data_IF_909700701167
#
_entry.id   IF_909700701167
#
_cell.length_a   1.000
_cell.length_b   1.000
_cell.length_c   1.000
_cell.angle_alpha   90.00
_cell.angle_beta   90.00
_cell.angle_gamma   90.00
#
_symmetry.space_group_name_H-M   'P 1'
#
loop_
_entity.id
_entity.type
_entity.pdbx_description
1 polymer ?
#
# COMPACT_ATOMS: atom_id res chain seq x y z
N UNK A 1 -34.55 -11.74 -15.11
CA UNK A 1 -34.81 -13.56 -14.59
C UNK A 1 -33.77 -13.71 -13.77
N UNK A 2 -34.49 -14.13 -12.34
CA UNK A 2 -33.32 -14.50 -11.94
C UNK A 2 -33.43 -16.03 -11.33
N UNK A 3 -32.22 -15.79 -11.93
CA UNK A 3 -30.81 -17.22 -11.66
C UNK A 3 -31.09 -16.93 -10.17
N UNK A 4 -31.23 -17.90 -9.51
CA UNK A 4 -31.60 -18.19 -7.73
C UNK A 4 -30.06 -17.68 -7.32
N UNK A 5 -29.30 -16.88 -6.57
CA UNK A 5 -28.27 -16.65 -6.06
C UNK A 5 -27.67 -17.59 -5.37
N UNK A 6 -28.29 -18.63 -4.48
CA UNK A 6 -28.30 -19.85 -4.31
C UNK A 6 -27.87 -20.61 -4.99
N UNK A 7 -28.24 -21.22 -6.25
CA UNK A 7 -27.63 -21.82 -7.10
C UNK A 7 -26.13 -20.86 -7.73
N UNK A 8 -26.36 -19.64 -7.84
CA UNK A 8 -24.96 -19.18 -7.85
C UNK A 8 -24.16 -19.67 -7.28
N UNK A 9 -24.23 -19.81 -5.56
CA UNK A 9 -23.18 -19.78 -4.87
C UNK A 9 -23.17 -21.31 -4.31
N UNK A 10 -24.18 -22.27 -4.92
CA UNK A 10 -24.24 -23.50 -4.57
C UNK A 10 -22.74 -23.82 -5.94
N UNK A 11 -23.46 -23.66 -6.79
CA UNK A 11 -22.70 -23.74 -8.25
C UNK A 11 -20.73 -23.12 -7.88
N UNK A 12 -20.29 -22.15 -7.51
CA UNK A 12 -19.01 -21.74 -6.87
C UNK A 12 -18.27 -22.41 -6.23
N UNK A 13 -19.20 -23.22 -5.20
CA UNK A 13 -19.00 -24.34 -3.87
C UNK A 13 -18.68 -25.19 -4.68
N UNK A 14 -19.53 -25.85 -5.35
CA UNK A 14 -18.97 -27.30 -6.01
C UNK A 14 -17.48 -27.00 -7.13
N UNK A 15 -17.70 -25.88 -7.88
CA UNK A 15 -16.47 -25.22 -8.35
C UNK A 15 -15.48 -25.00 -7.60
N UNK A 16 -15.24 -24.52 -6.64
CA UNK A 16 -14.74 -24.46 -5.45
C UNK A 16 -13.56 -25.53 -5.00
N UNK A 17 -14.38 -26.83 -5.53
CA UNK A 17 -14.04 -27.96 -4.99
C UNK A 17 -13.21 -28.92 -6.37
N UNK A 18 -13.11 -28.48 -7.50
CA UNK A 18 -12.44 -29.09 -8.75
C UNK A 18 -11.55 -28.98 -8.37
N UNK A 19 -10.13 -30.01 -9.18
CA UNK A 19 -8.71 -29.67 -9.27
C UNK A 19 -8.55 -29.24 -10.15
N UNK A 20 -9.40 -29.12 -11.59
CA UNK A 20 -9.37 -28.73 -12.80
C UNK A 20 -8.99 -26.82 -12.93
N UNK A 21 -8.45 -26.10 -13.50
CA UNK A 21 -8.68 -24.67 -13.37
C UNK A 21 -9.98 -24.50 -14.15
N UNK A 22 -11.18 -23.47 -13.37
CA UNK A 22 -12.51 -23.03 -13.77
C UNK A 22 -12.87 -22.47 -15.34
N UNK A 23 -13.63 -23.55 -15.70
CA UNK A 23 -14.38 -22.95 -16.95
C UNK A 23 -15.05 -21.94 -16.32
N UNK A 24 -15.00 -20.10 -17.05
CA UNK A 24 -14.84 -19.91 -16.65
C UNK A 24 -16.59 -18.99 -16.63
N UNK A 25 -17.08 -18.90 -16.03
CA UNK A 25 -18.28 -17.80 -15.33
C UNK A 25 -17.91 -16.41 -16.00
N UNK A 26 -18.13 -16.45 -17.61
CA UNK A 26 -18.40 -15.19 -18.14
C UNK A 26 -19.55 -14.24 -17.58
N UNK A 27 -19.51 -12.93 -16.83
CA UNK A 27 -20.11 -11.86 -16.62
C UNK A 27 -19.89 -11.29 -18.15
N UNK A 28 -21.12 -11.49 -18.88
CA UNK A 28 -20.68 -10.79 -20.50
C UNK A 28 -20.88 -9.26 -20.47
N UNK A 29 -21.21 -8.74 -18.96
CA UNK A 29 -21.34 -6.98 -19.37
C UNK A 29 -19.95 -6.50 -18.48
N UNK A 30 -19.41 -5.57 -19.43
CA UNK A 30 -18.69 -4.42 -18.89
C UNK A 30 -18.46 -4.31 -17.13
N UNK A 31 -17.39 -4.27 -17.27
CA UNK A 31 -17.21 -3.71 -15.28
C UNK A 31 -18.02 -2.01 -15.06
N UNK A 32 -18.50 -2.38 -14.22
CA UNK A 32 -19.45 -0.85 -13.83
C UNK A 32 -19.16 -0.38 -13.06
N UNK A 33 -18.29 0.84 -12.67
CA UNK A 33 -18.12 1.18 -10.78
C UNK A 33 -19.68 1.42 -10.46
N UNK A 34 -19.58 0.83 -8.59
CA UNK A 34 -20.62 0.74 -8.28
C UNK A 34 -21.74 -0.89 -8.28
N UNK A 35 -20.97 -1.43 -9.43
CA UNK A 35 -21.33 -2.48 -9.59
C UNK A 35 -20.52 -3.85 -8.53
N UNK A 36 -21.32 -4.47 -8.38
CA UNK A 36 -21.50 -5.91 -7.01
C UNK A 36 -21.19 -6.95 -7.85
N UNK A 37 -19.92 -7.89 -7.59
CA UNK A 37 -19.84 -8.95 -8.30
C UNK A 37 -19.47 -10.51 -7.12
N UNK A 38 -19.98 -11.25 -7.96
CA UNK A 38 -19.85 -12.37 -6.65
C UNK A 38 -19.24 -13.18 -7.96
N UNK A 39 -17.83 -14.09 -7.48
CA UNK A 39 -17.62 -15.52 -8.10
C UNK A 39 -16.56 -15.66 -7.03
N UNK A 40 -15.22 -16.94 -7.97
CA UNK A 40 -13.66 -16.72 -7.31
C UNK A 40 -13.17 -16.10 -7.76
N UNK A 41 -11.82 -16.09 -6.71
CA UNK A 41 -10.43 -15.77 -6.53
C UNK A 41 -9.67 -16.74 -6.20
N UNK A 42 -9.28 -17.04 -6.84
CA UNK A 42 -7.69 -18.43 -6.07
C UNK A 42 -8.47 -19.44 -5.50
N UNK A 43 -9.71 -19.79 -6.62
CA UNK A 43 -10.89 -20.79 -5.84
C UNK A 43 -11.40 -20.82 -4.27
N UNK A 44 -11.16 -19.45 -4.17
CA UNK A 44 -12.43 -18.81 -2.84
C UNK A 44 -13.33 -18.26 -3.40
N UNK A 45 -14.27 -18.18 -2.46
CA UNK A 45 -15.28 -17.52 -2.91
C UNK A 45 -15.15 -15.75 -2.95
N UNK A 46 -15.49 -14.93 -3.20
CA UNK A 46 -14.85 -13.46 -3.29
C UNK A 46 -16.06 -12.82 -3.55
N UNK A 47 -16.91 -11.85 -3.04
CA UNK A 47 -17.49 -11.03 -2.93
C UNK A 47 -16.95 -9.49 -3.23
N UNK A 48 -17.53 -8.80 -4.02
CA UNK A 48 -16.33 -6.98 -4.18
C UNK A 48 -17.24 -5.86 -4.93
N UNK A 49 -17.33 -4.68 -4.78
CA UNK A 49 -17.73 -3.26 -5.43
C UNK A 49 -16.48 -2.85 -5.86
N UNK A 50 -17.11 -2.69 -6.95
CA UNK A 50 -15.73 -1.26 -7.75
C UNK A 50 -15.76 -0.33 -7.54
N UNK A 51 -14.81 -0.18 -6.71
CA UNK A 51 -14.99 1.82 -6.14
C UNK A 51 -14.59 2.57 -7.55
N UNK A 52 -13.31 2.34 -8.03
CA UNK A 52 -12.46 3.36 -9.02
C UNK A 52 -12.03 2.28 -10.47
N UNK A 53 -11.93 3.43 -11.41
CA UNK A 53 -11.04 2.63 -12.22
C UNK A 53 -9.48 3.37 -11.87
N UNK A 54 -8.46 2.85 -11.64
CA UNK A 54 -7.12 3.77 -11.47
C UNK A 54 -6.05 3.58 -13.00
N UNK A 55 -6.48 2.86 -13.66
CA UNK A 55 -5.82 3.13 -14.94
C UNK A 55 -6.46 2.92 -16.04
N UNK A 56 -6.28 2.12 -17.36
CA UNK A 56 -6.94 1.78 -18.51
C UNK A 56 -7.28 0.34 -18.13
N UNK A 57 -6.04 -0.15 -16.95
CA UNK A 57 -5.99 -1.96 -17.01
C UNK A 57 -6.56 -2.07 -15.76
N UNK A 58 -6.71 -1.50 -14.64
CA UNK A 58 -6.72 -1.77 -13.11
C UNK A 58 -8.11 -0.58 -12.56
N UNK A 59 -9.00 -1.30 -12.15
CA UNK A 59 -9.95 -1.25 -10.87
C UNK A 59 -9.11 -1.19 -9.74
N UNK A 60 -9.85 -0.32 -8.80
CA UNK A 60 -9.91 -0.41 -7.55
C UNK A 60 -11.24 -1.42 -7.07
N UNK A 61 -11.28 -1.98 -6.10
CA UNK A 61 -12.11 -2.63 -6.08
C UNK A 61 -12.06 -3.16 -4.14
N UNK A 62 -13.42 -2.40 -3.40
CA UNK A 62 -13.46 -3.00 -2.00
C UNK A 62 -14.15 -4.34 -1.69
N UNK A 63 -13.37 -5.22 -0.68
CA UNK A 63 -13.93 -6.39 -0.47
C UNK A 63 -15.63 -6.27 0.09
N UNK A 64 -16.40 -7.21 -0.15
CA UNK A 64 -17.72 -7.37 0.70
C UNK A 64 -17.72 -8.85 1.36
N UNK A 65 -17.83 -8.56 2.57
CA UNK A 65 -18.40 -10.00 3.46
C UNK A 65 -19.75 -9.85 3.62
N UNK A 66 -20.25 -11.58 3.98
CA UNK A 66 -21.31 -11.90 4.37
C UNK A 66 -21.71 -12.20 5.82
N UNK A 67 -20.42 -11.97 6.85
CA UNK A 67 -20.26 -11.85 8.05
C UNK A 67 -20.13 -10.57 8.77
N UNK A 68 -21.77 -9.66 8.70
CA UNK A 68 -21.93 -8.82 8.73
C UNK A 68 -22.23 -8.14 10.12
N UNK A 69 -22.42 -9.37 11.04
CA UNK A 69 -21.80 -9.37 12.42
C UNK A 69 -20.35 -8.71 12.74
N UNK A 70 -19.93 -9.18 12.10
CA UNK A 70 -17.94 -8.93 12.34
C UNK A 70 -18.10 -7.84 11.81
N UNK A 71 -18.71 -7.01 11.11
CA UNK A 71 -18.84 -5.71 11.22
C UNK A 71 -18.02 -4.66 11.69
N UNK A 72 -16.83 -3.63 11.69
CA UNK A 72 -16.62 -2.98 12.83
C UNK A 72 -16.97 -1.19 12.11
N UNK A 73 -16.86 -0.41 13.35
CA UNK A 73 -16.70 1.31 12.66
C UNK A 73 -16.30 1.33 11.22
N UNK A 74 -15.25 0.85 10.68
CA UNK A 74 -14.61 0.94 9.60
C UNK A 74 -15.53 0.74 8.12
N UNK A 75 -16.27 -0.35 8.36
CA UNK A 75 -17.18 -1.31 7.58
C UNK A 75 -18.46 -0.42 7.25
N UNK A 76 -18.94 -0.36 6.25
CA UNK A 76 -20.42 0.11 5.44
C UNK A 76 -21.17 -1.16 5.88
N UNK A 77 -22.43 -0.86 6.42
CA UNK A 77 -23.21 -2.02 5.86
C UNK A 77 -24.17 -2.04 4.93
N UNK A 78 -23.91 -2.58 4.20
CA UNK A 78 -24.92 -2.90 2.90
C UNK A 78 -25.94 -3.65 2.98
N UNK A 79 -27.02 -3.24 2.25
CA UNK A 79 -28.38 -4.22 2.27
C UNK A 79 -29.07 -4.09 0.90
N UNK A 80 -29.56 -5.36 0.10
CA UNK A 80 -29.82 -5.35 -0.95
C UNK A 80 -31.49 -6.50 -0.82
N UNK A 81 -31.82 -6.97 -1.87
CA UNK A 81 -32.30 -8.44 -1.63
C UNK A 81 -31.62 -9.59 -1.80
N UNK A 82 -30.48 -9.57 -1.92
CA UNK A 82 -30.15 -10.74 -1.54
C UNK A 82 -29.59 -10.71 0.27
N UNK A 83 -29.34 -10.05 1.11
CA UNK A 83 -28.60 -9.94 2.01
C UNK A 83 -28.55 -8.98 2.85
N UNK A 84 -28.08 -9.15 3.74
CA UNK A 84 -27.21 -7.94 4.84
C UNK A 84 -25.48 -8.55 4.41
N UNK A 85 -24.94 -7.53 3.99
CA UNK A 85 -23.29 -7.81 3.79
C UNK A 85 -22.49 -6.08 4.48
N UNK A 86 -21.01 -6.59 4.73
CA UNK A 86 -20.46 -5.42 4.74
C UNK A 86 -19.24 -4.86 3.76
N UNK A 87 -18.96 -4.06 3.34
CA UNK A 87 -18.20 -3.04 2.51
C UNK A 87 -17.12 -3.06 3.13
N UNK A 88 -15.68 -3.66 3.45
CA UNK A 88 -14.68 -3.80 3.93
C UNK A 88 -14.25 -2.74 3.38
N UNK A 89 -14.06 -1.43 3.88
CA UNK A 89 -13.72 -0.03 3.44
C UNK A 89 -11.70 -0.02 3.52
N UNK A 90 -11.29 -1.11 4.66
CA UNK A 90 -9.33 -1.10 4.41
C UNK A 90 -9.33 -2.58 3.86
N UNK A 91 -10.46 -3.08 3.04
CA UNK A 91 -9.62 -4.31 2.37
C UNK A 91 -10.00 -4.24 0.89
N UNK A 92 -8.99 -2.82 0.18
CA UNK A 92 -9.22 -2.75 -1.22
C UNK A 92 -8.38 -4.06 -2.24
N UNK A 93 -8.28 -3.91 -3.22
CA UNK A 93 -7.52 -4.88 -3.56
C UNK A 93 -8.04 -4.34 -5.53
N UNK A 94 -6.88 -4.89 -6.46
CA UNK A 94 -7.14 -4.52 -7.47
C UNK A 94 -6.93 -5.20 -8.67
N UNK A 95 -8.06 -5.17 -9.59
CA UNK A 95 -8.57 -6.07 -10.51
C UNK A 95 -8.60 -5.71 -12.13
N UNK A 96 -8.11 -6.46 -13.11
CA UNK A 96 -8.15 -6.16 -14.42
C UNK A 96 -9.74 -6.07 -15.01
N UNK A 97 -9.91 -5.33 -15.98
CA UNK A 97 -11.09 -5.82 -16.82
C UNK A 97 -11.34 -7.00 -17.06
N UNK A 98 -10.63 -8.36 -17.48
CA UNK A 98 -10.36 -9.33 -18.01
C UNK A 98 -10.74 -10.15 -16.95
N UNK A 99 -10.37 -9.99 -15.65
CA UNK A 99 -10.15 -10.65 -14.60
C UNK A 99 -11.68 -10.47 -14.15
N UNK A 100 -12.26 -8.94 -14.15
CA UNK A 100 -13.46 -8.98 -13.19
C UNK A 100 -14.73 -9.49 -13.98
N UNK A 101 -14.56 -9.36 -15.39
CA UNK A 101 -15.51 -10.46 -16.87
C UNK A 101 -15.49 -11.76 -16.06
N UNK A 102 -15.00 -11.97 -15.18
CA UNK A 102 -15.42 -13.70 -14.46
C UNK A 102 -15.90 -13.72 -13.13
N UNK A 103 -16.32 -12.55 -13.32
CA UNK A 103 -17.21 -12.47 -11.93
C UNK A 103 -19.04 -12.30 -12.39
N UNK A 104 -19.71 -12.54 -11.55
CA UNK A 104 -20.98 -12.05 -11.65
C UNK A 104 -21.80 -10.89 -11.01
N UNK A 105 -21.57 -9.94 -12.04
CA UNK A 105 -22.26 -8.85 -11.28
C UNK A 105 -23.92 -9.75 -10.89
N UNK A 106 -24.31 -8.90 -9.60
CA UNK A 106 -25.50 -9.66 -8.53
C UNK A 106 -26.29 -7.81 -8.06
N UNK A 107 -25.69 -7.39 -8.27
CA UNK A 107 -26.57 -5.94 -7.43
C UNK A 107 -25.61 -4.55 -7.93
N UNK A 108 -25.46 -3.31 -8.30
CA UNK A 108 -25.34 -2.45 -8.22
C UNK A 108 -25.60 -0.61 -6.95
N UNK A 109 -24.69 -0.62 -6.47
CA UNK A 109 -24.66 0.42 -5.49
C UNK A 109 -24.72 1.54 -6.18
N UNK A 110 -25.88 2.70 -6.24
CA UNK A 110 -25.55 3.84 -7.36
C UNK A 110 -25.09 5.40 -6.31
N UNK A 111 -24.58 4.81 -5.48
CA UNK A 111 -23.32 6.17 -4.95
C UNK A 111 -22.51 5.64 -3.93
N UNK A 112 -21.54 5.38 -5.00
CA UNK A 112 -19.96 4.47 -4.45
C UNK A 112 -19.24 6.07 -3.82
N UNK A 113 -19.35 7.04 -4.73
CA UNK A 113 -18.74 7.91 -4.08
C UNK A 113 -18.99 8.79 -2.23
N UNK A 114 -19.98 8.25 -2.02
CA UNK A 114 -20.32 8.24 -0.43
C UNK A 114 -19.79 7.02 0.03
N UNK A 115 -19.10 6.13 -0.55
CA UNK A 115 -18.15 4.59 0.25
C UNK A 115 -16.79 5.22 -0.06
N UNK A 116 -16.30 5.79 -0.65
CA UNK A 116 -15.01 7.04 -1.12
C UNK A 116 -15.29 7.89 0.36
N UNK A 117 -16.07 8.43 0.51
CA UNK A 117 -16.16 9.68 1.28
C UNK A 117 -16.01 9.30 2.75
N UNK A 118 -16.68 8.21 2.94
CA UNK A 118 -16.67 7.44 4.34
C UNK A 118 -15.57 6.73 4.23
N UNK A 119 -14.69 6.37 3.80
CA UNK A 119 -13.02 5.72 3.98
C UNK A 119 -12.41 6.86 4.46
N UNK A 120 -12.68 7.93 4.24
CA UNK A 120 -11.65 9.01 4.00
C UNK A 120 -11.80 9.42 5.72
N UNK A 121 -12.82 9.71 6.11
CA UNK A 121 -13.64 9.50 7.50
C UNK A 121 -13.04 9.85 8.74
N UNK A 122 -12.35 10.27 9.89
CA UNK A 122 -11.65 9.85 10.73
C UNK A 122 -12.69 9.24 11.56
N UNK A 123 -12.28 8.68 12.90
CA UNK A 123 -13.28 7.85 13.36
C UNK A 123 -14.53 8.33 13.81
N UNK A 124 -14.14 9.75 14.49
CA UNK A 124 -15.12 10.36 15.20
C UNK A 124 -16.07 10.68 14.18
N UNK A 125 -15.74 10.87 13.05
CA UNK A 125 -17.02 11.56 11.97
C UNK A 125 -17.45 10.42 11.71
N UNK A 126 -16.66 9.04 11.48
CA UNK A 126 -17.60 8.04 11.02
C UNK A 126 -18.96 7.73 12.25
N UNK A 127 -18.56 7.77 13.21
CA UNK A 127 -19.48 7.90 14.23
C UNK A 127 -20.55 8.46 14.23
N UNK A 128 -20.32 9.75 13.49
CA UNK A 128 -21.66 10.90 13.25
C UNK A 128 -22.10 11.09 11.62
N UNK A 129 -21.31 10.15 10.98
CA UNK A 129 -22.17 9.69 9.53
C UNK A 129 -23.32 9.51 9.71
N UNK A 130 -24.46 9.89 8.58
CA UNK A 130 -26.07 9.00 8.32
C UNK A 130 -25.26 7.51 7.61
N UNK A 131 -24.23 7.07 7.17
CA UNK A 131 -24.18 6.08 6.65
C UNK A 131 -23.95 4.86 8.15
N UNK A 132 -24.80 3.66 7.51
CA UNK A 132 -24.90 2.85 8.43
C UNK A 132 -23.56 1.82 8.15
N UNK A 133 -23.12 1.31 9.30
CA UNK A 133 -21.62 0.85 9.62
C UNK A 133 -22.08 -0.07 10.49
N UNK A 134 -21.07 -0.98 10.71
CA UNK A 134 -21.31 -2.03 11.81
C UNK A 134 -20.87 -1.32 12.84
N UNK A 135 -20.95 -2.56 13.50
CA UNK A 135 -21.18 -2.00 14.98
C UNK A 135 -20.59 -2.60 16.32
N UNK A 136 -19.45 -3.63 15.47
CA UNK A 136 -18.33 -4.22 16.42
C UNK A 136 -17.36 -3.67 16.99
N UNK A 137 -18.13 -3.32 18.25
CA UNK A 137 -16.94 -1.72 18.93
C UNK A 137 -16.06 -2.36 19.97
N UNK A 138 -15.21 -3.64 19.77
CA UNK A 138 -14.64 -3.98 21.20
C UNK A 138 -13.33 -4.34 20.96
N UNK A 139 -12.60 -3.13 21.14
CA UNK A 139 -10.79 -3.56 20.78
C UNK A 139 -10.75 -5.03 20.53
N UNK A 140 -10.68 -5.04 18.78
CA UNK A 140 -10.03 -6.20 18.25
C UNK A 140 -9.55 -7.30 18.75
N UNK A 141 -10.97 -7.61 19.22
CA UNK A 141 -10.66 -9.27 19.56
C UNK A 141 -10.21 -10.42 18.65
N UNK A 142 -9.03 -10.91 19.39
CA UNK A 142 -8.25 -11.80 18.36
C UNK A 142 -9.27 -12.50 17.30
N UNK A 143 -10.74 -12.56 17.15
CA UNK A 143 -11.66 -13.08 16.71
C UNK A 143 -11.81 -12.44 15.36
N UNK A 144 -11.60 -10.87 15.46
CA UNK A 144 -11.88 -9.79 14.78
C UNK A 144 -11.01 -9.44 13.82
N UNK A 145 -9.65 -9.73 14.28
CA UNK A 145 -8.58 -9.66 13.71
C UNK A 145 -8.23 -10.97 12.64
N UNK A 146 -7.98 -12.01 13.24
CA UNK A 146 -8.22 -13.26 13.20
C UNK A 146 -9.17 -13.59 11.60
N UNK A 147 -10.34 -12.93 11.35
CA UNK A 147 -11.09 -12.68 10.28
C UNK A 147 -10.70 -11.79 9.06
N UNK A 148 -10.26 -10.68 9.32
CA UNK A 148 -9.51 -9.47 8.75
C UNK A 148 -8.80 -10.73 8.05
N UNK A 149 -7.25 -11.07 8.80
CA UNK A 149 -6.53 -11.60 8.57
C UNK A 149 -6.56 -12.85 7.17
N UNK A 150 -7.59 -13.84 7.22
CA UNK A 150 -8.17 -15.03 6.74
C UNK A 150 -8.46 -14.34 5.27
N UNK A 151 -9.45 -13.16 5.45
CA UNK A 151 -10.09 -12.55 4.45
C UNK A 151 -8.75 -11.45 3.75
N UNK A 152 -7.81 -10.95 3.78
CA UNK A 152 -6.87 -10.55 2.98
C UNK A 152 -6.12 -11.94 2.90
N UNK A 153 -5.94 -12.64 3.66
CA UNK A 153 -5.13 -13.92 2.57
C UNK A 153 -5.28 -14.04 1.13
N UNK A 154 -7.07 -13.83 0.79
CA UNK A 154 -7.27 -14.45 -0.29
C UNK A 154 -7.35 -13.29 -0.98
N UNK A 155 -7.18 -12.27 -1.28
CA UNK A 155 -7.16 -11.05 -1.71
C UNK A 155 -5.28 -10.70 -1.93
N UNK A 156 -4.53 -11.37 -1.09
CA UNK A 156 -3.04 -10.90 -0.86
C UNK A 156 -2.78 -10.32 -2.23
N UNK A 157 -2.55 -11.21 -3.08
CA UNK A 157 -1.80 -10.90 -4.88
C UNK A 157 -2.47 -10.17 -5.79
N UNK A 158 -3.78 -9.99 -4.97
CA UNK A 158 -4.40 -8.70 -5.88
C UNK A 158 -4.11 -7.66 -5.04
N UNK A 159 -4.05 -7.53 -3.91
CA UNK A 159 -3.74 -6.61 -3.06
C UNK A 159 -2.76 -5.60 -3.43
N UNK A 160 -1.43 -6.86 -3.36
CA UNK A 160 -0.25 -6.07 -3.43
C UNK A 160 0.09 -5.68 -4.95
N UNK A 161 -0.50 -5.95 -5.56
CA UNK A 161 -0.83 -4.97 -7.35
C UNK A 161 -0.49 -3.54 -7.41
N UNK A 162 -0.97 -3.33 -6.34
CA UNK A 162 -0.79 -1.33 -6.23
C UNK A 162 0.54 -0.84 -6.53
N UNK A 163 1.86 -2.09 -6.41
CA UNK A 163 3.13 -1.76 -6.65
C UNK A 163 3.40 -1.77 -8.20
N UNK A 164 2.49 -2.49 -8.68
CA UNK A 164 2.72 -2.61 -10.32
C UNK A 164 1.92 -1.12 -11.11
N UNK A 165 0.90 -0.74 -10.12
CA UNK A 165 -0.04 0.30 -10.55
C UNK A 165 0.87 1.39 -10.59
N UNK A 166 1.65 1.76 -9.22
CA UNK A 166 2.40 2.62 -8.97
C UNK A 166 3.66 3.27 -10.24
N UNK A 167 4.25 1.93 -10.53
CA UNK A 167 5.34 1.85 -11.65
C UNK A 167 4.42 2.09 -12.83
N UNK A 168 3.38 1.85 -12.61
CA UNK A 168 2.76 2.17 -14.62
C UNK A 168 2.38 3.63 -14.86
N UNK A 169 1.69 4.26 -13.49
CA UNK A 169 1.45 5.47 -13.13
C UNK A 169 2.25 6.23 -12.98
N UNK A 170 3.60 5.96 -12.47
CA UNK A 170 4.76 7.07 -13.15
C UNK A 170 5.32 6.81 -14.30
N UNK A 171 5.39 5.58 -15.10
CA UNK A 171 5.94 5.54 -16.47
C UNK A 171 4.51 6.19 -17.53
N UNK A 172 3.16 6.81 -17.06
CA UNK A 172 2.75 7.49 -17.97
C UNK A 172 2.91 9.00 -17.69
N UNK A 173 3.33 9.27 -16.55
CA UNK A 173 3.61 10.63 -16.10
C UNK A 173 4.69 11.28 -17.10
N UNK A 174 6.01 10.01 -17.02
CA UNK A 174 6.81 10.45 -17.89
C UNK A 174 6.56 10.49 -19.07
N UNK A 175 6.21 10.98 -20.50
CA UNK A 175 6.79 11.39 -21.33
C UNK A 175 8.05 11.07 -21.29
N UNK A 176 8.75 10.08 -21.64
CA UNK A 176 10.54 9.90 -21.90
C UNK A 176 10.77 10.58 -22.99
N UNK A 177 11.47 11.81 -22.64
CA UNK A 177 12.12 12.57 -23.77
C UNK A 177 13.69 11.62 -24.08
N UNK A 178 13.78 11.38 -25.55
CA UNK A 178 15.06 10.06 -25.65
C UNK A 178 15.60 11.38 -25.71
N UNK A 179 17.15 11.06 -24.47
CA UNK A 179 18.28 12.11 -24.79
C UNK A 179 18.94 11.39 -25.86
N UNK A 180 19.39 12.31 -26.93
CA UNK A 180 20.22 11.92 -27.99
C UNK A 180 21.40 10.94 -27.99
N UNK A 181 22.51 10.31 -28.52
CA UNK A 181 23.37 9.62 -27.60
C UNK A 181 24.83 10.07 -27.66
N UNK A 182 24.30 11.19 -27.52
CA UNK A 182 25.52 12.29 -27.55
C UNK A 182 25.98 12.35 -26.09
N UNK A 183 25.45 11.90 -24.58
CA UNK A 183 26.11 11.70 -23.41
C UNK A 183 26.08 10.61 -22.71
N UNK A 184 26.42 9.86 -22.69
CA UNK A 184 27.23 8.84 -21.63
C UNK A 184 28.14 9.37 -21.13
N UNK A 185 27.93 9.97 -20.41
CA UNK A 185 28.52 10.08 -18.93
C UNK A 185 27.83 9.91 -17.58
N UNK A 186 27.98 8.84 -16.87
CA UNK A 186 28.02 7.96 -15.35
C UNK A 186 26.78 8.57 -14.79
N UNK A 187 25.68 8.13 -14.77
CA UNK A 187 24.25 8.73 -13.74
C UNK A 187 24.72 7.91 -12.49
N UNK A 188 25.34 9.17 -11.71
CA UNK A 188 25.00 9.34 -9.91
C UNK A 188 23.78 9.45 -9.40
N UNK A 189 23.12 8.80 -8.86
CA UNK A 189 22.18 8.91 -7.74
C UNK A 189 22.63 9.52 -6.96
N UNK A 190 21.93 10.79 -6.36
CA UNK A 190 20.66 11.21 -6.32
C UNK A 190 20.39 12.31 -5.69
N UNK A 191 19.89 13.51 -6.53
CA UNK A 191 19.49 15.24 -5.23
C UNK A 191 18.53 14.96 -4.74
N UNK A 192 18.62 14.76 -3.43
CA UNK A 192 17.47 15.16 -2.22
C UNK A 192 17.54 16.73 -2.01
N UNK A 193 16.36 17.21 -2.79
CA UNK A 193 15.94 18.81 -2.19
C UNK A 193 15.21 18.81 -1.58
N UNK A 194 15.42 19.32 -0.13
CA UNK A 194 15.11 19.77 1.05
C UNK A 194 15.01 21.15 0.50
N UNK A 195 14.10 22.51 0.93
CA UNK A 195 14.04 23.45 0.75
C UNK A 195 14.72 23.73 2.26
N UNK A 196 14.59 23.11 3.60
CA UNK A 196 15.29 23.50 4.72
C UNK A 196 17.07 22.70 4.45
N UNK A 197 17.64 23.24 4.44
CA UNK A 197 19.77 22.92 4.84
C UNK A 197 19.16 21.94 5.84
N UNK A 198 18.74 20.77 6.24
CA UNK A 198 18.98 19.53 6.69
C UNK A 198 19.63 18.32 6.42
N UNK A 199 20.34 18.84 5.35
CA UNK A 199 21.48 17.94 4.48
C UNK A 199 22.53 18.58 4.34
N UNK A 200 24.03 17.99 4.53
CA UNK A 200 25.00 18.72 4.10
C UNK A 200 25.90 17.01 3.27
N UNK A 201 26.90 17.69 2.45
CA UNK A 201 27.49 17.10 1.74
C UNK A 201 28.98 16.50 1.91
N UNK A 202 29.58 15.31 2.55
CA UNK A 202 30.60 15.26 3.24
C UNK A 202 31.64 14.26 1.84
N UNK A 203 33.01 13.68 1.98
CA UNK A 203 33.67 13.34 0.82
C UNK A 203 33.36 11.88 0.57
N UNK A 204 32.63 11.14 1.36
CA UNK A 204 32.15 9.92 1.39
C UNK A 204 30.77 9.49 2.08
N UNK A 205 30.03 10.34 2.72
CA UNK A 205 29.03 10.60 3.64
C UNK A 205 28.01 11.45 3.33
N UNK A 206 26.78 11.28 3.31
CA UNK A 206 25.50 12.89 3.62
C UNK A 206 25.97 12.75 5.16
N UNK A 207 25.44 14.04 5.88
CA UNK A 207 24.67 14.24 7.42
C UNK A 207 23.50 14.33 7.05
N UNK A 208 22.76 14.14 7.71
CA UNK A 208 21.02 14.36 7.56
C UNK A 208 20.92 14.77 9.63
N UNK A 209 19.97 16.10 9.14
CA UNK A 209 19.84 16.31 10.84
C UNK A 209 17.93 16.18 11.00
N UNK A 210 18.25 15.75 11.84
CA UNK A 210 17.03 15.49 13.13
C UNK A 210 16.60 15.94 14.26
N UNK A 211 15.41 16.00 14.70
CA UNK A 211 15.46 17.20 16.08
C UNK A 211 15.94 17.15 17.26
N UNK A 212 16.50 15.70 17.34
CA UNK A 212 17.28 15.31 18.63
C UNK A 212 18.83 14.47 18.57
N UNK A 213 19.28 14.67 17.01
CA UNK A 213 20.71 14.02 16.58
C UNK A 213 20.89 14.53 15.27
N UNK A 214 22.38 14.13 14.74
CA UNK A 214 22.83 13.95 13.36
C UNK A 214 23.30 12.57 12.93
N UNK A 215 22.56 12.34 11.68
CA UNK A 215 23.14 10.70 10.95
C UNK A 215 23.95 11.41 10.28
N UNK A 216 25.22 10.51 9.90
CA UNK A 216 26.07 10.17 9.12
C UNK A 216 25.94 8.98 8.37
N UNK A 217 25.34 9.47 6.72
CA UNK A 217 24.96 8.28 6.12
C UNK A 217 26.32 7.98 5.11
N UNK A 218 26.84 6.43 5.38
CA UNK A 218 27.37 6.42 4.23
C UNK A 218 27.24 5.43 3.27
N UNK A 219 27.93 5.18 2.41
CA UNK A 219 27.59 4.40 1.18
C UNK A 219 27.45 2.90 1.78
N UNK A 220 27.13 1.80 1.18
CA UNK A 220 26.91 0.63 1.70
C UNK A 220 28.14 -0.01 1.36
N UNK A 221 29.21 0.47 0.72
CA UNK A 221 30.50 -0.15 0.39
C UNK A 221 31.10 -0.12 2.15
N UNK A 222 30.77 0.50 2.82
CA UNK A 222 30.90 0.48 4.17
C UNK A 222 30.69 -0.72 5.50
N UNK A 223 29.48 -1.42 4.72
CA UNK A 223 28.88 -2.46 5.33
C UNK A 223 30.13 -3.73 5.97
N UNK A 224 30.06 -4.27 6.88
CA UNK A 224 30.32 -5.35 7.28
C UNK A 224 31.94 -5.26 7.65
N UNK A 225 32.62 -3.41 7.56
CA UNK A 225 33.56 -3.19 7.72
C UNK A 225 33.97 -2.38 9.44
N UNK A 226 35.01 -2.38 9.34
CA UNK A 226 35.60 -1.58 10.60
C UNK A 226 35.57 -0.31 10.30
N UNK A 227 35.05 0.67 10.97
CA UNK A 227 35.05 1.69 10.54
C UNK A 227 35.31 2.98 11.40
N UNK A 228 35.96 3.80 11.27
CA UNK A 228 36.03 4.72 12.39
C UNK A 228 35.70 6.75 11.94
N UNK A 229 34.93 7.24 12.81
CA UNK A 229 34.54 8.60 12.62
C UNK A 229 35.73 9.30 13.47
N UNK A 230 35.91 10.08 12.65
CA UNK A 230 36.61 11.31 13.38
C UNK A 230 35.57 12.98 13.24
N UNK A 231 36.16 13.60 14.21
CA UNK A 231 35.55 15.01 14.10
C UNK A 231 36.53 15.96 14.66
N UNK A 232 37.43 17.01 13.53
CA UNK A 232 38.23 17.21 13.97
C UNK A 232 39.89 16.89 14.80
N UNK A 233 39.45 16.06 14.13
CA UNK A 233 40.98 15.12 14.13
C UNK A 233 40.47 14.08 15.45
N UNK A 234 39.87 14.62 15.96
CA UNK A 234 39.54 13.39 17.51
C UNK A 234 38.15 12.38 17.30
N UNK A 235 38.43 11.16 16.99
CA UNK A 235 37.76 9.92 16.90
C UNK A 235 37.08 9.73 17.96
N UNK A 236 35.62 9.91 17.31
CA UNK A 236 34.40 10.06 18.07
C UNK A 236 33.62 8.62 17.77
N UNK A 237 33.33 7.86 16.85
CA UNK A 237 33.67 6.45 16.54
C UNK A 237 33.96 5.49 16.07
N UNK A 238 33.84 4.34 16.48
CA UNK A 238 34.83 3.25 15.64
C UNK A 238 34.04 1.74 16.01
N UNK A 239 33.39 1.29 15.04
CA UNK A 239 32.97 0.07 15.22
C UNK A 239 32.49 -0.82 13.76
N UNK A 240 31.97 -1.92 13.62
CA UNK A 240 31.85 -2.41 12.56
C UNK A 240 30.48 -2.00 12.12
N UNK A 241 30.45 -1.76 10.95
CA UNK A 241 28.82 -1.17 10.59
C UNK A 241 28.33 -2.05 10.24
N UNK A 242 27.24 -2.41 11.03
CA UNK A 242 26.35 -3.49 10.48
C UNK A 242 25.22 -2.50 9.63
N UNK A 243 24.83 -1.51 9.57
CA UNK A 243 24.27 -0.22 8.78
C UNK A 243 24.63 0.50 8.35
N UNK A 244 23.98 1.93 7.12
CA UNK A 244 24.45 2.62 6.64
C UNK A 244 24.33 4.04 7.29
N UNK A 245 24.05 4.11 8.83
CA UNK A 245 23.50 5.19 9.26
C UNK A 245 24.57 4.96 10.91
N UNK A 246 24.83 6.13 11.03
CA UNK A 246 25.68 6.21 12.20
C UNK A 246 25.12 7.81 12.71
N UNK A 247 24.54 7.38 14.13
CA UNK A 247 24.15 8.63 14.91
C UNK A 247 24.75 9.08 15.96
N UNK A 248 25.33 10.62 15.30
CA UNK A 248 26.07 11.55 16.33
C UNK A 248 24.69 12.57 17.46
N UNK A 249 24.98 12.28 18.73
CA UNK A 249 24.36 13.20 19.60
C UNK A 249 24.86 14.56 20.01
N UNK A 250 24.09 15.68 19.43
CA UNK A 250 24.50 16.74 20.34
C UNK A 250 23.18 17.38 21.25
N UNK A 251 23.86 18.64 22.14
CA UNK A 251 23.21 18.84 22.92
C UNK A 251 22.33 19.98 22.15
N UNK A 252 22.74 20.19 21.33
CA UNK A 252 21.56 21.20 20.23
C UNK A 252 21.64 21.39 19.23
N UNK A 253 21.19 20.23 18.19
CA UNK A 253 21.48 19.88 16.80
C UNK A 253 20.76 20.72 15.80
N UNK A 254 19.66 21.50 16.26
CA UNK A 254 19.31 22.63 15.35
C UNK A 254 19.87 23.89 15.04
N UNK A 255 21.11 23.94 16.24
CA UNK A 255 21.79 25.15 15.64
C UNK A 255 23.07 25.24 14.80
N UNK A 256 23.34 24.04 14.33
CA UNK A 256 24.78 23.06 13.89
C UNK A 256 24.92 23.54 12.47
N UNK A 257 25.51 24.18 12.01
CA UNK A 257 25.98 24.47 10.90
C UNK A 257 26.43 23.03 9.94
N UNK A 258 25.97 22.11 9.05
CA UNK A 258 26.34 21.21 8.59
C UNK A 258 26.72 21.43 7.75
N UNK A 259 26.64 22.16 7.01
CA UNK A 259 28.25 22.64 5.42
C UNK A 259 29.50 22.72 6.52
N UNK A 260 29.67 23.38 8.02
CA UNK A 260 30.93 23.23 8.21
C UNK A 260 31.43 22.17 9.07
N UNK A 261 30.18 21.29 9.65
CA UNK A 261 30.39 20.03 10.06
C UNK A 261 30.66 19.12 9.37
N UNK A 262 30.39 18.89 8.10
CA UNK A 262 30.73 18.33 6.81
C UNK A 262 31.87 18.21 6.67
N UNK A 263 32.40 19.49 6.61
CA UNK A 263 34.24 19.68 6.49
C UNK A 263 35.08 18.78 7.56
N UNK A 264 34.31 19.03 9.10
CA UNK A 264 35.07 18.46 9.94
C UNK A 264 35.23 17.27 10.17
N UNK A 265 34.35 16.49 9.72
CA UNK A 265 33.91 14.94 9.80
C UNK A 265 34.91 14.21 8.50
N UNK A 266 35.68 12.70 9.31
CA UNK A 266 36.44 12.37 8.16
C UNK A 266 36.08 11.06 8.87
N UNK A 267 35.70 10.11 7.73
CA UNK A 267 35.12 8.80 7.56
C UNK A 267 36.12 7.68 7.24
N UNK A 268 36.65 7.06 8.05
CA UNK A 268 37.84 5.67 7.69
C UNK A 268 37.16 4.23 7.50
N UNK A 269 37.72 3.57 6.15
CA UNK A 269 38.01 2.14 6.94
C UNK A 269 39.14 2.30 7.46
N UNK A 270 38.89 1.01 8.39
CA UNK A 270 40.03 0.78 8.87
C UNK A 270 40.35 -0.84 8.27
N UNK A 271 42.24 -0.98 8.19
CA UNK A 271 42.18 -2.40 7.44
C UNK A 271 42.50 -3.43 8.76
#
# INVERSE_FOLDING_TARGET
MKKDIREIIYRLYEESLKEEPFEEFRGEEEPIIGGVYLGLLNKKRVMFVIIDKITDKYFEVLKISHFWELGTIRDIVYRNEIGTFIIETDLNFYLKDDEIKRFKKIDIIDNVEKIKEYRELSTEEKLKSNIERGLFYIYENVWVEKFKEKELEVIKPYHLRIFNIIDELEKEEYNIIPLSPEREENYRYTAVASTEKNTALGENFVIYREPQYINIIVSQEFINKKVSVFLEGEKIFENVLDDTVITLKFENPKNIDLEKLAKSIKVVVEE
#
